data_IF_291939060663
#
_entry.id   IF_291939060663
#
_cell.length_a   1.000
_cell.length_b   1.000
_cell.length_c   1.000
_cell.angle_alpha   90.00
_cell.angle_beta   90.00
_cell.angle_gamma   90.00
#
_symmetry.space_group_name_H-M   'P 1'
#
loop_
_entity.id
_entity.type
_entity.pdbx_description
1 polymer ?
#
# COMPACT_ATOMS: atom_id res chain seq x y z
N UNK A 1 10.30 -20.41 -5.19
CA UNK A 1 9.82 -20.08 -4.18
C UNK A 1 8.53 -20.74 -3.43
N UNK A 2 8.82 -20.63 -2.20
CA UNK A 2 7.64 -21.96 -1.77
C UNK A 2 6.62 -21.22 -1.82
N UNK A 3 5.25 -21.88 -1.88
CA UNK A 3 4.21 -21.99 -2.08
C UNK A 3 3.40 -20.94 -1.01
N UNK A 4 3.87 -20.68 0.43
CA UNK A 4 3.69 -20.09 1.81
C UNK A 4 3.93 -18.63 1.92
N UNK A 5 5.26 -18.53 1.17
CA UNK A 5 6.20 -17.05 0.44
C UNK A 5 5.33 -16.06 -0.14
N UNK A 6 5.14 -17.01 -1.42
CA UNK A 6 3.60 -16.70 -2.58
C UNK A 6 2.06 -16.17 -1.79
N UNK A 7 1.54 -17.35 -0.92
CA UNK A 7 0.39 -16.49 0.19
C UNK A 7 0.81 -15.44 1.18
N UNK A 8 1.52 -15.49 1.20
CA UNK A 8 1.89 -14.20 2.41
C UNK A 8 2.50 -13.16 1.83
N UNK A 9 3.08 -13.10 0.51
CA UNK A 9 2.85 -11.72 -0.45
C UNK A 9 1.45 -11.67 -0.79
N UNK A 10 0.81 -12.13 -1.37
CA UNK A 10 -0.46 -11.82 -1.64
C UNK A 10 -1.45 -11.67 -0.28
N UNK A 11 -1.45 -12.49 0.38
CA UNK A 11 -1.81 -11.64 1.60
C UNK A 11 -1.55 -10.17 2.66
N UNK A 12 -0.28 -9.67 2.30
CA UNK A 12 0.22 -8.36 2.00
C UNK A 12 -0.58 -7.52 0.83
N UNK A 13 -0.57 -7.97 0.01
CA UNK A 13 -0.82 -7.01 -1.27
C UNK A 13 -2.50 -6.95 -1.16
N UNK A 14 -3.43 -8.35 -0.63
CA UNK A 14 -5.10 -7.76 -0.34
C UNK A 14 -5.13 -6.47 1.12
N UNK A 15 -4.13 -6.56 1.94
CA UNK A 15 -4.38 -5.67 3.13
C UNK A 15 -4.10 -4.25 2.48
N UNK A 16 -3.05 -4.16 1.56
CA UNK A 16 -2.46 -2.87 1.09
C UNK A 16 -3.95 -2.25 0.34
N UNK A 17 -4.39 -3.48 -0.56
CA UNK A 17 -5.40 -3.25 -1.52
C UNK A 17 -6.75 -2.25 -0.76
N UNK A 18 -6.71 -2.72 0.60
CA UNK A 18 -7.55 -1.99 1.78
C UNK A 18 -7.76 -0.26 1.86
N UNK A 19 -6.52 0.01 1.31
CA UNK A 19 -6.53 1.52 1.24
C UNK A 19 -7.34 2.63 1.22
N UNK A 20 -7.69 2.88 2.18
CA UNK A 20 -8.87 4.04 2.36
C UNK A 20 -8.65 5.50 1.72
N UNK A 21 -7.26 5.79 1.55
CA UNK A 21 -6.64 7.24 1.32
C UNK A 21 -6.93 6.78 -0.92
N UNK A 22 -6.62 5.63 -0.86
CA UNK A 22 -6.74 5.63 -2.47
C UNK A 22 -8.03 5.67 -3.10
N UNK A 23 -8.95 4.95 -2.29
CA UNK A 23 -10.60 4.52 -2.46
C UNK A 23 -11.00 6.34 -2.30
N UNK A 24 -10.56 7.07 -1.33
CA UNK A 24 -11.03 8.20 -1.33
C UNK A 24 -11.08 9.24 -2.56
N UNK A 25 -9.77 9.32 -2.81
CA UNK A 25 -9.35 10.12 -3.83
C UNK A 25 -9.71 9.89 -5.10
N UNK A 26 -9.56 8.61 -5.25
CA UNK A 26 -10.32 7.43 -6.35
C UNK A 26 -12.05 7.93 -6.50
N UNK A 27 -12.70 7.76 -5.92
CA UNK A 27 -14.18 8.40 -5.46
C UNK A 27 -14.29 9.61 -5.41
N UNK A 28 -13.65 10.48 -4.96
CA UNK A 28 -13.57 12.02 -5.22
C UNK A 28 -13.43 12.33 -6.83
N UNK A 29 -12.39 12.12 -7.32
CA UNK A 29 -12.18 12.23 -9.05
C UNK A 29 -13.31 11.81 -9.81
N UNK A 30 -13.71 11.10 -9.30
CA UNK A 30 -15.35 10.16 -9.92
C UNK A 30 -16.05 11.15 -9.94
N UNK A 31 -16.30 11.38 -8.26
CA UNK A 31 -17.15 12.54 -8.46
C UNK A 31 -17.42 13.81 -8.98
N UNK A 32 -16.36 14.57 -9.25
CA UNK A 32 -15.49 15.56 -10.13
C UNK A 32 -16.17 15.78 -11.18
N UNK A 33 -15.88 14.88 -11.63
CA UNK A 33 -16.04 13.88 -13.03
C UNK A 33 -17.30 13.85 -13.72
N UNK A 34 -17.97 13.55 -12.70
CA UNK A 34 -19.38 12.88 -12.90
C UNK A 34 -20.02 14.65 -12.80
N UNK A 35 -19.75 15.50 -11.93
CA UNK A 35 -20.46 17.03 -12.14
C UNK A 35 -19.97 17.75 -13.00
N UNK A 36 -18.90 17.67 -13.64
CA UNK A 36 -17.98 18.59 -14.93
C UNK A 36 -18.51 17.35 -15.99
N UNK A 37 -19.31 16.49 -15.95
CA UNK A 37 -19.74 15.72 -17.67
C UNK A 37 -18.32 14.85 -18.12
N UNK A 38 -17.71 15.24 -17.48
CA UNK A 38 -16.61 14.58 -17.93
C UNK A 38 -16.02 13.07 -18.05
N UNK A 39 -15.25 12.23 -18.75
CA UNK A 39 -14.93 10.23 -18.40
C UNK A 39 -13.81 10.80 -17.25
N UNK A 40 -14.22 9.70 -15.93
CA UNK A 40 -13.26 10.14 -15.02
C UNK A 40 -12.72 9.02 -15.58
N UNK A 41 -12.33 8.00 -16.50
CA UNK A 41 -11.36 7.13 -16.84
C UNK A 41 -10.11 7.91 -16.67
N UNK A 42 -9.91 8.49 -17.24
CA UNK A 42 -8.70 9.59 -17.64
C UNK A 42 -7.82 9.95 -15.98
N UNK A 43 -8.76 10.80 -15.88
CA UNK A 43 -7.82 11.30 -14.28
C UNK A 43 -8.05 10.18 -13.49
N UNK A 44 -8.57 9.40 -13.31
CA UNK A 44 -8.58 8.14 -12.48
C UNK A 44 -7.18 7.19 -12.90
N UNK A 45 -7.14 6.70 -13.91
CA UNK A 45 -5.92 5.69 -14.46
C UNK A 45 -4.64 6.67 -14.31
N UNK A 46 -5.00 7.80 -15.04
CA UNK A 46 -3.20 9.26 -14.73
C UNK A 46 -3.26 8.66 -13.12
N UNK A 47 -3.96 8.93 -12.20
CA UNK A 47 -3.67 8.85 -10.58
C UNK A 47 -3.02 7.74 -10.40
N UNK A 48 -3.97 7.00 -10.30
CA UNK A 48 -3.59 4.87 -9.97
C UNK A 48 -2.19 4.93 -11.34
N UNK A 49 -1.74 4.82 -12.05
CA UNK A 49 -0.71 5.43 -13.24
C UNK A 49 0.18 6.23 -12.26
N UNK A 50 0.38 7.17 -12.00
CA UNK A 50 1.61 7.45 -10.81
C UNK A 50 1.75 7.01 -9.83
N UNK A 51 0.78 6.52 -9.00
CA UNK A 51 0.40 5.55 -7.51
C UNK A 51 1.59 4.55 -8.18
N UNK A 52 1.15 3.42 -8.72
CA UNK A 52 1.63 2.47 -9.31
C UNK A 52 3.27 2.67 -10.23
N UNK A 53 3.40 3.63 -10.86
CA UNK A 53 4.60 4.03 -11.02
C UNK A 53 5.82 4.17 -9.99
N UNK A 54 5.60 5.00 -9.04
CA UNK A 54 6.22 5.24 -7.87
C UNK A 54 6.31 4.18 -6.90
N UNK A 55 5.31 3.37 -6.39
CA UNK A 55 5.31 2.17 -6.01
C UNK A 55 6.46 0.85 -6.53
N UNK A 56 6.52 0.85 -8.09
CA UNK A 56 7.19 -0.04 -8.76
C UNK A 56 8.79 0.20 -8.91
N UNK A 57 8.93 1.49 -8.76
CA UNK A 57 10.21 2.17 -8.88
C UNK A 57 10.76 2.20 -7.36
N UNK A 58 10.09 2.36 -6.14
CA UNK A 58 10.85 2.44 -5.10
C UNK A 58 10.82 0.90 -4.16
N UNK A 59 10.05 -0.22 -4.73
CA UNK A 59 10.30 -1.46 -4.61
C UNK A 59 11.45 -2.41 -5.25
N UNK A 60 11.43 -1.54 -6.21
CA UNK A 60 13.28 -2.06 -7.26
C UNK A 60 13.98 -1.41 -6.51
N UNK A 61 13.98 -0.40 -6.29
CA UNK A 61 14.96 0.39 -5.42
C UNK A 61 15.72 0.00 -4.44
N UNK A 62 14.50 -0.67 -3.61
CA UNK A 62 14.36 -0.73 -2.10
C UNK A 62 15.60 -2.02 -2.55
N UNK A 63 14.33 -3.27 -2.85
CA UNK A 63 15.09 -5.13 -3.01
C UNK A 63 16.60 -4.29 -3.57
N UNK A 64 17.11 -3.53 -4.64
CA UNK A 64 18.28 -3.31 -5.17
C UNK A 64 19.46 -3.07 -4.37
N UNK A 65 18.87 -2.36 -3.14
CA UNK A 65 19.56 -1.45 -2.27
C UNK A 65 19.38 -2.31 -1.07
N UNK A 66 19.09 -3.38 -0.88
CA UNK A 66 19.19 -4.20 0.37
C UNK A 66 20.43 -5.25 -0.09
N UNK A 67 19.90 -5.76 -1.56
CA UNK A 67 20.94 -6.55 -1.82
C UNK A 67 22.24 -5.74 -2.18
N UNK A 68 22.29 -4.65 -2.72
CA UNK A 68 23.73 -4.10 -2.34
C UNK A 68 24.51 -4.05 -1.49
N UNK A 69 23.71 -3.54 -0.15
CA UNK A 69 24.10 -3.27 1.18
C UNK A 69 24.59 -4.80 1.86
N UNK A 70 23.76 -5.62 1.62
CA UNK A 70 24.23 -7.41 2.04
C UNK A 70 25.35 -7.77 1.45
N UNK A 71 26.05 -7.29 0.09
CA UNK A 71 27.12 -8.02 -0.52
C UNK A 71 27.73 -6.80 -0.13
N UNK A 72 27.90 -5.24 -0.13
CA UNK A 72 28.75 -4.24 0.40
C UNK A 72 29.45 -4.59 2.19
N UNK A 73 28.77 -5.52 2.80
CA UNK A 73 28.84 -5.40 3.99
C UNK A 73 29.27 -6.52 4.61
N UNK A 74 29.14 -7.72 3.64
CA UNK A 74 28.98 -8.49 4.58
C UNK A 74 28.13 -9.01 5.55
N UNK A 75 27.10 -8.23 5.53
CA UNK A 75 26.39 -8.72 6.86
C UNK A 75 25.87 -9.64 7.21
N UNK A 76 26.55 -10.89 7.47
CA UNK A 76 25.33 -11.33 7.92
C UNK A 76 24.51 -11.62 9.35
N UNK A 77 23.02 -11.05 8.90
CA UNK A 77 22.14 -10.79 9.95
C UNK A 77 22.52 -11.41 10.72
N UNK A 78 23.23 -11.22 12.08
CA UNK A 78 23.40 -11.70 13.46
C UNK A 78 21.78 -12.15 13.97
N UNK A 79 21.61 -13.60 14.28
CA UNK A 79 20.12 -13.62 14.64
C UNK A 79 19.80 -12.72 15.71
N UNK A 80 20.65 -12.09 16.77
CA UNK A 80 20.74 -11.41 17.88
C UNK A 80 20.18 -9.89 17.03
N UNK A 81 20.18 -9.32 15.70
CA UNK A 81 20.48 -7.81 15.05
C UNK A 81 18.61 -8.31 14.29
N UNK A 82 18.49 -9.41 13.82
CA UNK A 82 17.49 -9.62 13.60
C UNK A 82 15.94 -9.23 14.37
N UNK A 83 16.48 -10.38 15.84
CA UNK A 83 15.41 -10.14 16.70
C UNK A 83 15.15 -8.86 17.46
N UNK A 84 16.33 -8.20 17.46
CA UNK A 84 15.91 -6.23 17.83
C UNK A 84 14.81 -5.84 16.54
N UNK A 85 15.53 -6.07 15.14
CA UNK A 85 14.44 -5.35 14.34
C UNK A 85 12.94 -6.10 14.28
N UNK A 86 12.85 -7.42 14.79
CA UNK A 86 11.38 -7.32 15.07
C UNK A 86 10.79 -6.60 16.01
N UNK A 87 11.68 -6.65 16.99
CA UNK A 87 11.15 -5.78 18.39
C UNK A 87 10.63 -4.49 18.14
N UNK A 88 11.25 -3.95 17.54
CA UNK A 88 11.92 -2.03 17.09
C UNK A 88 10.37 -2.41 16.22
N UNK A 89 10.53 -3.28 14.96
CA UNK A 89 9.09 -3.01 13.95
C UNK A 89 7.70 -3.45 14.87
N UNK A 90 7.63 -4.27 15.29
CA UNK A 90 6.28 -4.88 16.12
C UNK A 90 5.97 -3.66 17.15
N UNK A 91 6.74 -3.29 18.06
CA UNK A 91 7.05 -1.88 18.64
C UNK A 91 6.22 -0.43 17.99
N UNK A 92 6.83 0.11 16.80
CA UNK A 92 6.38 0.92 15.99
C UNK A 92 5.48 0.64 15.63
N UNK A 93 4.90 -0.20 14.62
CA UNK A 93 3.54 -1.05 14.61
C UNK A 93 2.39 -0.92 15.44
N UNK A 94 2.49 -1.40 17.06
CA UNK A 94 1.62 -1.02 17.58
C UNK A 94 1.32 0.58 18.21
N UNK A 95 2.70 1.75 17.75
CA UNK A 95 2.63 2.87 18.26
C UNK A 95 1.79 3.64 17.11
N UNK A 96 1.86 3.23 15.95
CA UNK A 96 1.19 3.59 14.77
C UNK A 96 -0.35 3.28 14.87
N UNK A 97 -0.19 1.97 15.49
CA UNK A 97 -1.87 1.57 15.70
C UNK A 97 -2.67 2.18 16.63
N UNK A 98 -2.08 2.59 17.94
CA UNK A 98 -2.81 3.71 18.59
C UNK A 98 -2.91 5.40 18.15
N UNK A 99 -2.18 5.12 17.47
CA UNK A 99 -2.78 7.35 16.27
C UNK A 99 -4.09 7.02 16.28
N UNK A 100 -4.59 8.19 16.30
CA UNK A 100 -5.81 8.66 15.47
C UNK A 100 -5.34 8.68 14.56
N UNK A 101 -5.73 8.15 13.67
CA UNK A 101 -6.06 8.29 11.86
C UNK A 101 -6.90 9.29 11.37
N UNK A 102 -6.78 10.40 11.26
CA UNK A 102 -7.57 11.63 10.92
C UNK A 102 -7.65 11.19 9.71
N UNK A 103 -8.80 10.82 9.09
CA UNK A 103 -9.48 10.14 7.49
C UNK A 103 -9.41 11.72 6.85
N UNK A 104 -9.61 12.38 7.37
CA UNK A 104 -10.39 13.72 6.93
C UNK A 104 -9.45 14.24 5.37
N UNK A 105 -9.31 13.62 4.23
CA UNK A 105 -8.56 14.10 3.28
C UNK A 105 -9.73 15.22 2.85
N UNK A 106 -9.57 16.90 3.58
CA UNK A 106 -10.42 17.75 2.73
C UNK A 106 -9.61 17.78 1.44
N UNK A 107 -10.96 17.33 0.49
CA UNK A 107 -10.62 17.22 -0.49
C UNK A 107 -10.79 18.74 -1.30
N UNK A 108 -11.33 19.87 -0.69
CA UNK A 108 -11.90 21.39 -0.89
C UNK A 108 -10.79 22.32 -1.40
N UNK A 109 -9.57 22.31 -2.33
CA UNK A 109 -8.78 22.53 -2.20
C UNK A 109 -8.36 23.59 -3.44
N UNK A 110 -8.00 24.64 -3.44
CA UNK A 110 -7.45 25.57 -4.40
C UNK A 110 -6.55 24.74 -5.80
N UNK A 111 -6.64 23.33 -5.33
CA UNK A 111 -6.18 22.63 -6.38
C UNK A 111 -6.52 21.75 -7.40
N UNK A 112 -7.88 21.92 -7.19
CA UNK A 112 -8.59 21.23 -7.98
C UNK A 112 -9.02 22.02 -9.92
N UNK A 113 -8.63 23.05 -9.67
CA UNK A 113 -8.96 24.08 -11.07
C UNK A 113 -8.06 23.73 -11.79
N UNK A 114 -6.60 24.02 -12.14
CA UNK A 114 -5.45 23.22 -12.38
C UNK A 114 -5.99 21.37 -13.24
N UNK A 115 -6.26 21.28 -12.21
CA UNK A 115 -6.11 19.32 -12.29
C UNK A 115 -7.30 19.16 -13.06
N UNK A 116 -8.69 20.19 -13.63
CA UNK A 116 -9.55 20.14 -14.72
C UNK A 116 -9.04 20.14 -15.86
N UNK A 117 -7.88 21.25 -15.94
CA UNK A 117 -8.01 21.41 -17.50
C UNK A 117 -7.13 20.57 -18.14
N UNK A 118 -6.06 19.78 -16.50
CA UNK A 118 -4.73 18.95 -17.62
C UNK A 118 -5.42 17.18 -16.59
N UNK A 119 -5.72 16.44 -17.00
CA UNK A 119 -5.82 15.29 -16.56
C UNK A 119 -4.70 14.40 -16.11
N UNK A 120 -3.39 14.89 -16.66
CA UNK A 120 -2.10 14.21 -16.87
C UNK A 120 -1.49 14.88 -15.54
N UNK A 121 -2.10 16.16 -14.66
CA UNK A 121 -1.34 16.25 -13.65
C UNK A 121 -2.02 15.24 -12.45
N UNK A 122 -2.97 14.84 -12.88
CA UNK A 122 -3.46 13.91 -11.58
C UNK A 122 -2.37 12.36 -11.64
N UNK A 123 -1.53 11.98 -12.53
CA UNK A 123 -0.91 11.50 -12.71
C UNK A 123 0.08 11.87 -11.71
N UNK A 124 0.59 13.27 -11.52
CA UNK A 124 2.16 13.65 -10.89
C UNK A 124 1.44 13.94 -9.90
N UNK A 125 -0.07 14.04 -9.24
CA UNK A 125 -0.52 14.08 -7.61
C UNK A 125 -0.56 13.10 -7.02
N UNK A 126 -0.89 11.44 -7.87
CA UNK A 126 -0.46 10.26 -7.72
C UNK A 126 1.08 9.81 -7.36
N UNK A 127 1.85 10.06 -7.98
CA UNK A 127 3.01 10.10 -8.12
C UNK A 127 3.76 10.95 -6.55
N UNK A 128 3.67 11.89 -6.75
CA UNK A 128 4.13 12.92 -5.21
C UNK A 128 3.42 12.04 -3.94
N UNK A 129 1.62 11.67 -4.30
CA UNK A 129 1.37 10.89 -2.82
C UNK A 129 1.84 9.49 -2.87
N UNK A 130 1.77 8.79 -3.80
CA UNK A 130 2.77 7.80 -3.82
C UNK A 130 3.89 7.64 -2.78
N UNK A 131 4.69 8.78 -3.17
CA UNK A 131 5.88 9.02 -2.84
C UNK A 131 6.33 9.35 -1.11
N UNK A 132 5.08 9.61 -1.06
CA UNK A 132 4.97 10.23 0.70
C UNK A 132 4.12 8.50 1.59
N UNK A 133 3.22 7.87 0.74
CA UNK A 133 2.49 6.71 1.37
C UNK A 133 3.64 5.79 1.55
N UNK A 134 3.85 5.61 0.45
CA UNK A 134 4.89 4.33 0.02
C UNK A 134 6.23 3.60 1.25
N UNK A 135 6.53 4.61 1.27
CA UNK A 135 7.72 4.19 2.74
C UNK A 135 6.97 4.28 3.89
N UNK A 136 5.90 4.21 3.87
CA UNK A 136 4.67 4.22 5.45
C UNK A 136 3.90 2.97 5.43
N UNK A 137 4.00 2.71 4.48
CA UNK A 137 3.05 1.37 4.05
C UNK A 137 3.60 0.19 4.75
N UNK A 138 3.24 -0.38 5.62
CA UNK A 138 4.12 -1.46 6.04
C UNK A 138 3.98 -2.70 5.44
N UNK A 139 2.17 -3.36 5.15
CA UNK A 139 2.43 -3.92 4.23
C UNK A 139 3.09 -4.77 3.26
N UNK A 140 3.32 -3.54 2.45
CA UNK A 140 4.54 -3.33 1.81
C UNK A 140 5.90 -3.13 1.74
N UNK A 141 6.53 -2.73 2.87
CA UNK A 141 7.75 -2.83 3.39
C UNK A 141 8.17 -4.49 3.69
N UNK A 142 7.15 -5.21 4.76
CA UNK A 142 7.19 -6.06 5.12
C UNK A 142 7.11 -7.49 3.78
N UNK A 143 6.45 -6.95 2.71
CA UNK A 143 6.60 -7.86 1.45
C UNK A 143 8.29 -7.93 0.62
N UNK A 144 8.75 -6.60 0.44
CA UNK A 144 9.85 -6.22 0.06
C UNK A 144 10.81 -6.82 0.93
N UNK A 145 10.90 -7.08 2.35
CA UNK A 145 11.77 -7.18 3.39
C UNK A 145 11.93 -9.15 3.05
N UNK A 146 10.50 -10.07 2.99
CA UNK A 146 10.67 -11.32 2.80
C UNK A 146 10.57 -11.55 1.09
N UNK A 147 10.82 -10.43 0.14
CA UNK A 147 11.51 -10.66 -1.26
C UNK A 147 13.01 -10.82 -1.23
N UNK A 148 13.50 -9.89 -0.64
CA UNK A 148 14.77 -9.23 -0.31
C UNK A 148 15.71 -10.63 0.75
N UNK A 149 15.12 -11.18 1.38
CA UNK A 149 15.26 -12.42 2.31
C UNK A 149 15.86 -13.67 1.85
N UNK A 150 15.36 -13.44 0.25
CA UNK A 150 15.48 -15.14 -0.80
C UNK A 150 16.66 -14.99 -1.11
N UNK A 151 17.85 -15.84 -0.94
CA UNK A 151 18.92 -16.44 -1.54
C UNK A 151 18.81 -17.71 -2.14
N UNK A 152 19.41 -17.34 -3.64
CA UNK A 152 19.67 -16.23 -4.23
C UNK A 152 17.91 -15.75 -4.37
N UNK A 153 17.91 -14.30 -5.05
CA UNK A 153 16.84 -13.53 -5.40
C UNK A 153 16.29 -14.30 -6.56
N UNK A 154 15.00 -14.35 -6.60
CA UNK A 154 14.11 -15.33 -7.84
C UNK A 154 14.93 -14.04 -8.98
N UNK A 155 14.82 -14.75 -10.20
CA UNK A 155 15.36 -13.82 -11.56
C UNK A 155 13.95 -13.34 -12.15
N UNK A 156 12.72 -13.71 -11.33
CA UNK A 156 11.55 -12.64 -11.97
C UNK A 156 10.64 -11.91 -10.84
N UNK A 157 11.38 -11.82 -9.86
CA UNK A 157 11.43 -10.65 -8.47
C UNK A 157 11.00 -9.05 -8.86
N UNK A 158 11.40 -8.60 -10.21
CA UNK A 158 10.56 -7.19 -10.43
C UNK A 158 9.53 -7.55 -10.72
N UNK A 159 9.01 -8.95 -11.36
CA UNK A 159 7.51 -9.16 -11.96
C UNK A 159 6.75 -9.27 -10.63
N UNK A 160 7.54 -9.68 -9.60
CA UNK A 160 6.41 -9.86 -8.18
C UNK A 160 6.05 -8.68 -7.59
N UNK A 161 7.17 -8.01 -7.56
CA UNK A 161 6.93 -6.29 -7.17
C UNK A 161 5.99 -5.28 -8.15
N UNK A 162 5.93 -5.63 -9.20
CA UNK A 162 4.66 -5.11 -10.49
C UNK A 162 3.69 -5.65 -9.87
N UNK A 163 3.65 -6.98 -9.96
CA UNK A 163 2.34 -7.70 -9.77
C UNK A 163 1.67 -7.90 -8.22
N UNK A 164 2.37 -7.05 -7.24
CA UNK A 164 2.16 -7.03 -5.99
C UNK A 164 1.02 -5.47 -6.22
N UNK A 165 1.76 -4.86 -6.56
CA UNK A 165 1.23 -3.60 -6.64
C UNK A 165 -0.22 -3.03 -7.41
N UNK A 166 0.49 -3.98 -8.64
CA UNK A 166 -1.26 -3.99 -8.97
C UNK A 166 -2.00 -4.47 -8.11
N UNK A 167 -2.75 -5.88 -7.66
CA UNK A 167 -3.26 -6.31 -6.19
C UNK A 167 -3.70 -5.22 -5.72
N UNK A 168 -2.44 -4.50 -4.93
CA UNK A 168 -2.87 -3.30 -4.12
C UNK A 168 -3.73 -2.67 -4.76
N UNK A 169 -3.65 -2.21 -5.59
CA UNK A 169 -4.83 -1.01 -6.92
C UNK A 169 -5.71 -2.21 -7.17
N UNK A 170 -6.17 -2.82 -7.10
CA UNK A 170 -7.35 -3.77 -7.37
C UNK A 170 -8.68 -2.73 -6.71
N UNK A 171 -8.46 -2.54 -6.29
CA UNK A 171 -9.71 -2.61 -4.63
C UNK A 171 -10.05 -0.83 -5.42
N UNK A 172 -9.14 0.54 -5.76
CA UNK A 172 -9.37 1.67 -6.72
C UNK A 172 -9.87 1.35 -8.18
N UNK A 173 -9.29 0.36 -8.68
CA UNK A 173 -9.90 -0.23 -10.17
C UNK A 173 -11.26 -0.64 -10.40
N UNK A 174 -11.57 -1.19 -8.98
CA UNK A 174 -13.38 -1.90 -8.84
C UNK A 174 -13.92 -0.84 -8.61
N UNK A 175 -13.67 0.38 -7.59
CA UNK A 175 -14.32 1.10 -7.69
C UNK A 175 -14.97 2.36 -9.02
N UNK A 176 -13.48 2.62 -9.61
CA UNK A 176 -13.61 3.22 -11.10
C UNK A 176 -14.72 2.06 -11.76
N UNK A 177 -14.17 0.93 -11.96
CA UNK A 177 -15.23 0.19 -13.23
C UNK A 177 -16.54 0.15 -12.20
N UNK A 178 -17.02 0.07 -11.38
CA UNK A 178 -17.98 0.32 -11.14
C UNK A 178 -19.41 1.36 -11.06
N UNK A 179 -18.04 2.80 -10.79
CA UNK A 179 -18.60 3.97 -10.90
C UNK A 179 -18.98 4.05 -12.77
N UNK A 180 -17.69 3.56 -13.52
CA UNK A 180 -18.24 3.87 -14.80
C UNK A 180 -20.01 3.28 -15.49
N UNK A 181 -20.87 2.02 -14.42
CA UNK A 181 -21.47 1.14 -14.87
C UNK A 181 -22.76 1.97 -14.55
N UNK A 182 -23.35 2.91 -15.29
CA UNK A 182 -24.60 3.91 -15.49
C UNK A 182 -26.00 3.25 -15.06
N UNK A 183 -26.09 2.06 -14.20
CA UNK A 183 -27.28 1.25 -14.38
C UNK A 183 -27.36 1.67 -12.44
N UNK A 184 -28.66 1.46 -11.81
CA UNK A 184 -29.41 1.88 -10.61
C UNK A 184 -28.78 0.97 -9.01
N UNK A 185 -28.14 -0.20 -10.04
CA UNK A 185 -27.68 -1.33 -9.15
C UNK A 185 -26.25 -1.17 -8.82
N UNK A 186 -25.55 -0.65 -9.76
CA UNK A 186 -24.29 -0.68 -9.70
C UNK A 186 -23.99 1.10 -8.87
N UNK A 187 -24.94 2.01 -9.18
CA UNK A 187 -24.55 3.13 -8.36
C UNK A 187 -25.04 2.61 -6.41
N UNK A 188 -25.99 1.46 -6.14
CA UNK A 188 -25.88 0.98 -5.11
C UNK A 188 -25.14 0.39 -4.74
N UNK A 189 -24.16 -0.20 -5.73
CA UNK A 189 -22.79 -1.44 -4.95
C UNK A 189 -21.92 0.08 -4.90
N UNK A 190 -21.61 0.92 -5.64
CA UNK A 190 -20.75 2.14 -5.23
C UNK A 190 -20.65 2.47 -4.08
N UNK A 191 -22.20 3.03 -3.81
CA UNK A 191 -22.28 3.46 -2.68
C UNK A 191 -22.03 2.64 -1.21
N UNK A 192 -22.54 1.03 -1.43
CA UNK A 192 -21.95 -0.02 -0.44
C UNK A 192 -21.06 -0.45 -0.53
N UNK A 193 -19.91 -0.36 -1.26
CA UNK A 193 -18.45 -0.15 -1.10
C UNK A 193 -17.60 0.85 -1.02
N UNK A 194 -17.92 2.21 -0.77
CA UNK A 194 -17.40 3.26 -0.96
C UNK A 194 -17.73 3.39 1.07
N UNK A 195 -19.23 3.07 1.34
CA UNK A 195 -19.40 2.95 2.71
C UNK A 195 -18.63 1.77 3.58
N UNK A 196 -18.70 0.54 3.17
CA UNK A 196 -18.22 -0.04 3.23
C UNK A 196 -16.23 0.07 4.31
N UNK A 197 -15.60 0.47 3.33
CA UNK A 197 -14.37 0.79 2.98
C UNK A 197 -14.02 1.66 3.25
N UNK A 198 -14.82 3.03 3.96
CA UNK A 198 -14.79 4.05 4.66
C UNK A 198 -14.65 3.94 6.45
N UNK A 199 -16.36 2.91 6.41
CA UNK A 199 -16.15 2.37 7.94
C UNK A 199 -15.26 1.38 8.16
N UNK A 200 -15.01 0.40 7.68
CA UNK A 200 -14.30 -0.50 8.34
C UNK A 200 -13.09 -0.54 8.05
N UNK A 201 -12.74 -0.44 7.25
CA UNK A 201 -10.93 -0.20 6.60
C UNK A 201 -9.93 0.40 7.68
N UNK A 202 -10.53 1.65 8.10
CA UNK A 202 -9.63 2.06 9.52
C UNK A 202 -9.73 1.53 10.79
N UNK A 203 -10.20 0.43 10.99
CA UNK A 203 -10.78 -0.62 12.34
C UNK A 203 -9.45 -1.74 11.98
N UNK A 204 -10.14 -2.42 10.75
CA UNK A 204 -9.61 -3.63 10.05
C UNK A 204 -8.13 -3.29 10.21
N UNK A 205 -7.42 -2.33 9.37
CA UNK A 205 -5.78 -1.89 9.84
C UNK A 205 -5.18 -1.65 10.89
N UNK A 206 -6.20 -1.35 11.85
CA UNK A 206 -5.44 -1.08 13.35
C UNK A 206 -5.90 -2.47 13.96
N UNK A 207 -6.40 -2.89 13.55
CA UNK A 207 -6.51 -4.55 14.35
C UNK A 207 -5.70 -5.70 13.90
N UNK A 208 -5.03 -4.91 12.47
CA UNK A 208 -3.73 -5.88 11.53
C UNK A 208 -2.81 -6.05 12.34
N UNK A 209 -2.47 -4.30 12.45
CA UNK A 209 -1.06 -3.46 12.89
C UNK A 209 -1.17 -4.13 14.25
N UNK A 210 -1.91 -3.99 15.23
CA UNK A 210 -2.01 -4.68 16.55
C UNK A 210 -1.65 -6.27 16.55
N UNK A 211 -2.12 -7.20 15.92
CA UNK A 211 -1.69 -8.55 15.29
C UNK A 211 -0.39 -8.88 14.93
N UNK A 212 -0.29 -8.26 13.99
CA UNK A 212 1.23 -8.35 13.23
C UNK A 212 2.49 -7.74 14.36
N UNK A 213 1.95 -6.39 15.15
CA UNK A 213 2.97 -5.80 15.75
C UNK A 213 3.24 -6.62 17.34
N UNK A 214 1.98 -7.92 17.77
CA UNK A 214 2.01 -8.42 18.80
C UNK A 214 2.86 -9.34 18.52
N UNK A 215 2.47 -10.39 17.25
CA UNK A 215 3.08 -11.60 16.49
C UNK A 215 4.63 -11.50 16.51
N UNK A 216 5.17 -10.62 16.27
CA UNK A 216 6.39 -9.71 16.12
C UNK A 216 7.40 -9.75 17.36
N UNK A 217 7.00 -9.37 18.39
CA UNK A 217 7.15 -8.63 19.89
C UNK A 217 7.08 -10.48 20.50
N UNK A 218 6.05 -10.86 20.09
CA UNK A 218 5.76 -12.34 20.82
C UNK A 218 7.20 -13.69 19.92
N UNK A 219 7.05 -13.26 19.29
CA UNK A 219 8.11 -14.05 18.79
C UNK A 219 10.03 -13.51 18.71
N UNK A 220 10.19 -12.16 19.28
CA UNK A 220 11.52 -11.68 19.62
C UNK A 220 11.64 -12.10 20.93
N UNK A 221 10.36 -12.31 21.91
CA UNK A 221 10.56 -12.45 23.00
C UNK A 221 10.80 -13.85 23.36
N UNK A 222 10.01 -14.73 22.52
CA UNK A 222 10.20 -16.51 22.46
C UNK A 222 11.80 -16.58 23.08
N UNK A 223 12.21 -16.01 21.35
CA UNK A 223 14.01 -15.88 21.73
C UNK A 223 14.71 -14.91 21.97
N UNK A 224 14.15 -14.36 23.28
CA UNK A 224 14.61 -13.32 24.15
C UNK A 224 16.56 -13.94 24.52
N UNK A 225 16.58 -15.23 24.90
CA UNK A 225 18.07 -16.20 24.74
C UNK A 225 18.93 -15.62 23.82
N UNK A 226 18.45 -15.40 22.74
CA UNK A 226 19.24 -14.61 21.75
C UNK A 226 19.89 -13.09 21.25
N UNK A 227 19.00 -12.20 22.51
CA UNK A 227 19.19 -10.85 21.96
C UNK A 227 20.57 -10.54 22.92
N UNK A 228 20.85 -11.48 23.92
CA UNK A 228 21.71 -10.94 24.55
C UNK A 228 23.12 -11.91 24.23
#
# INVERSE_FOLDING_TARGET
MDGYRLLALLGFALLDALDVLLVAITTAVVADARLTRRSPMTGVLSFLGGVFAISVVFGVCTVLGIDFLVRLLDFELTPTLRYWGELVIGLVLIAVAALPVDTTVSTGGRWVEPVRKHPWLMGVIGFTLGLAKVPTSVPYLAALALLSAQRPLPVVWPVIVAGYCAIALILPLVVLAVAMRRTPRARRVYRLLVRGITRFGPPVIRVLFVVFGLGLIIDALVHAGRLW
#
